data_IF_370805960081
#
_entry.id   IF_370805960081
#
_cell.length_a   1.000
_cell.length_b   1.000
_cell.length_c   1.000
_cell.angle_alpha   90.00
_cell.angle_beta   90.00
_cell.angle_gamma   90.00
#
_symmetry.space_group_name_H-M   'P 1'
#
loop_
_entity.id
_entity.type
_entity.pdbx_description
1 polymer ?
#
# COMPACT_ATOMS: atom_id res chain seq x y z
N UNK A 1 34.68 18.75 29.08
CA UNK A 1 33.42 18.47 28.27
C UNK A 1 34.06 18.51 27.25
N UNK A 2 34.08 19.63 26.05
CA UNK A 2 34.89 19.31 24.96
C UNK A 2 36.07 18.48 24.42
N UNK A 3 37.17 18.12 24.83
CA UNK A 3 38.14 16.76 24.62
C UNK A 3 37.33 15.49 24.80
N UNK A 4 35.67 15.32 25.27
CA UNK A 4 35.05 13.97 25.30
C UNK A 4 34.12 13.88 24.41
N UNK A 5 33.87 15.23 23.88
CA UNK A 5 32.97 15.10 22.23
C UNK A 5 34.04 14.97 21.46
N UNK A 6 35.17 15.45 21.15
CA UNK A 6 36.36 15.20 20.30
C UNK A 6 36.62 13.89 20.13
N UNK A 7 36.98 12.80 21.05
CA UNK A 7 37.61 11.66 20.72
C UNK A 7 36.36 11.03 20.44
N UNK A 8 35.50 10.97 20.89
CA UNK A 8 34.06 10.43 20.87
C UNK A 8 33.66 10.71 18.85
N UNK A 9 34.29 11.63 18.06
CA UNK A 9 33.71 11.86 17.15
C UNK A 9 35.01 11.62 16.31
N UNK A 10 36.41 11.48 16.99
CA UNK A 10 37.28 10.67 16.19
C UNK A 10 37.02 9.31 16.34
N UNK A 11 36.42 8.61 16.94
CA UNK A 11 36.05 7.08 17.31
C UNK A 11 34.85 6.66 16.04
N UNK A 12 33.87 7.51 16.27
CA UNK A 12 32.80 7.59 15.43
C UNK A 12 33.75 7.19 13.71
N UNK A 13 33.75 8.43 13.47
CA UNK A 13 35.33 8.74 11.91
C UNK A 13 35.42 7.34 11.57
N UNK A 14 36.84 7.07 12.57
CA UNK A 14 37.29 5.67 12.43
C UNK A 14 36.76 4.46 11.86
N UNK A 15 34.95 3.87 13.23
CA UNK A 15 34.09 3.44 12.24
C UNK A 15 33.50 3.31 11.05
N UNK A 16 33.66 4.74 10.56
CA UNK A 16 32.82 4.60 9.71
C UNK A 16 33.75 4.14 8.43
N UNK A 17 35.08 4.58 8.25
CA UNK A 17 35.86 4.02 7.33
C UNK A 17 36.32 2.78 7.68
N UNK A 18 36.23 2.27 8.60
CA UNK A 18 36.56 0.46 8.76
C UNK A 18 35.32 0.02 8.17
N UNK A 19 34.04 0.23 7.97
CA UNK A 19 32.64 -0.38 7.65
C UNK A 19 32.97 0.09 6.09
N UNK A 20 33.56 1.38 5.55
CA UNK A 20 33.21 1.66 4.02
C UNK A 20 34.91 0.31 3.36
N UNK A 21 35.58 0.33 4.09
CA UNK A 21 36.67 -0.95 3.64
C UNK A 21 36.42 -2.12 3.69
N UNK A 22 35.41 -2.37 4.64
CA UNK A 22 34.49 -3.48 4.57
C UNK A 22 33.77 -3.84 3.58
N UNK A 23 33.20 -3.48 3.18
CA UNK A 23 31.99 -3.11 1.99
C UNK A 23 32.31 -3.20 0.57
N UNK A 24 33.52 -2.48 0.50
CA UNK A 24 34.96 -2.54 -0.74
C UNK A 24 34.85 -4.04 -1.04
N UNK A 25 35.95 -4.38 -0.35
CA UNK A 25 36.26 -5.89 -0.24
C UNK A 25 35.46 -6.66 -0.30
N UNK A 26 33.88 -6.71 0.39
CA UNK A 26 32.92 -7.58 -0.39
C UNK A 26 32.16 -7.29 -1.76
N UNK A 27 32.14 -5.99 -2.09
CA UNK A 27 32.19 -6.01 -3.53
C UNK A 27 32.81 -6.82 -4.45
N UNK A 28 34.47 -6.55 -4.02
CA UNK A 28 35.10 -7.18 -4.94
C UNK A 28 35.41 -8.63 -5.39
N UNK A 29 34.63 -9.15 -3.95
CA UNK A 29 34.70 -10.40 -4.01
C UNK A 29 33.41 -11.42 -4.79
N UNK A 30 32.28 -10.32 -4.54
CA UNK A 30 31.07 -10.44 -5.15
C UNK A 30 31.07 -10.66 -6.89
N UNK A 31 32.36 -9.52 -7.46
CA UNK A 31 33.10 -9.80 -8.50
C UNK A 31 33.26 -10.97 -9.22
N UNK A 32 34.21 -11.34 -8.28
CA UNK A 32 35.69 -12.56 -8.64
C UNK A 32 33.98 -13.71 -8.76
N UNK A 33 33.26 -13.95 -8.12
CA UNK A 33 32.45 -14.77 -8.03
C UNK A 33 31.04 -15.01 -9.33
N UNK A 34 30.81 -14.11 -9.75
CA UNK A 34 30.19 -13.82 -11.02
C UNK A 34 30.94 -14.06 -12.07
N UNK A 35 32.32 -14.03 -12.34
CA UNK A 35 33.21 -14.34 -13.22
C UNK A 35 33.90 -16.12 -13.65
N UNK A 36 33.32 -16.28 -12.40
CA UNK A 36 33.41 -17.87 -12.61
C UNK A 36 32.41 -18.60 -12.92
N UNK A 37 31.23 -18.13 -13.05
CA UNK A 37 30.16 -18.68 -13.28
C UNK A 37 29.82 -18.45 -14.84
N UNK A 38 29.85 -17.77 -15.81
CA UNK A 38 29.88 -17.52 -17.33
C UNK A 38 31.34 -18.30 -18.02
N UNK A 39 31.70 -19.24 -17.51
CA UNK A 39 32.52 -19.99 -18.47
C UNK A 39 32.20 -21.40 -18.52
N UNK A 40 30.87 -21.94 -18.14
CA UNK A 40 30.97 -23.10 -17.82
C UNK A 40 29.30 -23.68 -18.87
N UNK A 41 28.90 -22.80 -19.45
CA UNK A 41 27.63 -23.33 -20.34
C UNK A 41 28.10 -22.77 -22.05
N UNK A 42 28.59 -23.95 -22.55
CA UNK A 42 29.25 -23.44 -23.93
C UNK A 42 29.48 -25.34 -23.95
N UNK A 43 28.54 -26.41 -24.37
CA UNK A 43 28.20 -27.31 -25.46
C UNK A 43 27.43 -27.82 -25.57
N UNK A 44 26.41 -27.13 -26.63
CA UNK A 44 25.47 -28.01 -27.39
C UNK A 44 25.57 -29.31 -27.59
N UNK A 45 24.87 -30.59 -27.90
CA UNK A 45 25.08 -31.59 -28.83
C UNK A 45 23.29 -31.80 -29.17
N UNK A 46 23.00 -31.81 -30.27
CA UNK A 46 22.06 -32.37 -30.90
C UNK A 46 21.54 -33.47 -30.76
N UNK A 47 19.88 -33.50 -30.47
CA UNK A 47 19.38 -34.48 -30.80
C UNK A 47 17.89 -34.85 -31.69
N UNK A 48 18.05 -35.48 -32.71
CA UNK A 48 17.12 -35.16 -33.72
C UNK A 48 16.22 -36.16 -33.40
N UNK A 49 14.87 -35.85 -33.72
CA UNK A 49 13.51 -36.11 -33.92
C UNK A 49 13.39 -37.61 -34.16
N UNK A 50 12.42 -38.39 -33.15
CA UNK A 50 11.64 -39.60 -33.73
C UNK A 50 10.41 -39.28 -32.93
N UNK A 51 9.44 -39.91 -34.69
CA UNK A 51 8.12 -39.70 -34.45
C UNK A 51 7.47 -41.17 -34.02
N UNK A 52 6.82 -40.84 -33.12
CA UNK A 52 5.90 -42.16 -32.45
C UNK A 52 4.57 -41.71 -32.48
N UNK A 53 4.55 -42.73 -33.45
CA UNK A 53 3.03 -43.08 -33.86
C UNK A 53 2.59 -43.88 -32.66
N UNK A 54 1.10 -43.41 -32.29
CA UNK A 54 -0.12 -43.89 -31.56
C UNK A 54 -0.54 -44.88 -32.10
N UNK A 55 -1.24 -45.65 -31.39
CA UNK A 55 -1.83 -47.26 -32.60
C UNK A 55 -3.45 -46.12 -31.50
N UNK A 56 -4.17 -46.72 -33.17
CA UNK A 56 -5.68 -46.43 -33.24
C UNK A 56 -6.15 -47.74 -32.27
N UNK A 57 -7.16 -46.83 -31.44
CA UNK A 57 -8.46 -47.46 -30.54
C UNK A 57 -9.89 -47.57 -31.16
N UNK A 58 -9.90 -48.71 -31.61
CA UNK A 58 -11.77 -48.39 -32.06
C UNK A 58 -12.79 -48.79 -31.23
N UNK A 59 -12.99 -47.93 -31.42
CA UNK A 59 -14.51 -47.35 -30.35
C UNK A 59 -15.67 -48.46 -31.11
N UNK A 60 -16.22 -49.36 -30.64
CA UNK A 60 -17.85 -49.56 -30.56
C UNK A 60 -19.05 -48.49 -30.19
N UNK A 61 -19.89 -48.54 -30.27
CA UNK A 61 -21.04 -47.25 -30.42
C UNK A 61 -21.46 -48.07 -28.99
N UNK A 62 -21.38 -47.12 -27.57
CA UNK A 62 -22.41 -46.97 -26.68
C UNK A 62 -23.43 -46.71 -27.16
N UNK A 63 -24.73 -47.53 -26.14
CA UNK A 63 -25.86 -46.83 -26.40
C UNK A 63 -26.17 -45.71 -25.60
N UNK A 64 -26.95 -45.02 -25.86
CA UNK A 64 -27.67 -43.70 -25.37
C UNK A 64 -28.27 -44.03 -24.12
N UNK A 65 -28.32 -44.18 -22.73
CA UNK A 65 -29.08 -44.10 -21.87
C UNK A 65 -29.62 -42.70 -20.93
N UNK A 66 -31.14 -42.49 -21.23
CA UNK A 66 -31.13 -41.35 -20.72
C UNK A 66 -30.21 -41.06 -19.78
N UNK A 67 -30.16 -39.09 -19.65
CA UNK A 67 -29.90 -38.26 -18.94
C UNK A 67 -31.14 -38.05 -17.79
N UNK A 68 -30.66 -38.36 -16.86
CA UNK A 68 -31.94 -37.48 -15.77
C UNK A 68 -32.16 -36.08 -15.87
N UNK A 69 -32.92 -35.38 -16.00
CA UNK A 69 -33.33 -33.77 -16.00
C UNK A 69 -32.90 -33.63 -14.05
N UNK A 70 -31.48 -33.07 -14.07
CA UNK A 70 -30.92 -32.10 -12.63
C UNK A 70 -31.48 -31.17 -12.83
N UNK A 71 -32.54 -31.04 -11.81
CA UNK A 71 -33.25 -29.82 -11.11
C UNK A 71 -32.14 -28.68 -10.95
N UNK A 72 -32.24 -27.53 -11.74
CA UNK A 72 -31.03 -26.70 -11.32
C UNK A 72 -31.62 -25.61 -10.42
N UNK A 73 -32.30 -25.91 -9.38
CA UNK A 73 -33.23 -25.00 -8.65
C UNK A 73 -32.54 -24.27 -7.34
N UNK A 74 -31.18 -25.40 -6.70
CA UNK A 74 -31.12 -24.74 -5.18
C UNK A 74 -30.26 -23.57 -4.91
N UNK A 75 -29.22 -24.19 -6.28
CA UNK A 75 -28.12 -22.65 -6.31
C UNK A 75 -27.72 -21.05 -6.49
N UNK A 76 -29.50 -20.81 -7.93
CA UNK A 76 -30.08 -19.73 -7.54
C UNK A 76 -30.53 -18.97 -6.22
N UNK A 77 -31.33 -19.73 -5.51
CA UNK A 77 -31.95 -19.47 -4.13
C UNK A 77 -30.37 -18.99 -3.20
N UNK A 78 -29.81 -20.40 -2.73
CA UNK A 78 -28.79 -20.06 -1.80
C UNK A 78 -27.86 -18.71 -2.18
N UNK A 79 -27.64 -18.15 -3.12
CA UNK A 79 -27.07 -17.38 -3.48
C UNK A 79 -27.87 -16.03 -3.48
N UNK A 80 -29.18 -16.04 -3.69
CA UNK A 80 -29.57 -14.98 -3.64
C UNK A 80 -30.02 -14.16 -2.12
N UNK A 81 -29.99 -15.56 -1.17
CA UNK A 81 -30.29 -15.61 0.28
C UNK A 81 -29.12 -14.80 0.81
N UNK A 82 -27.79 -15.18 0.45
CA UNK A 82 -26.16 -14.87 0.59
C UNK A 82 -26.52 -13.31 0.57
N UNK A 83 -26.59 -13.08 -0.46
CA UNK A 83 -26.50 -11.66 -1.01
C UNK A 83 -27.46 -10.66 -0.36
N UNK A 84 -28.98 -11.26 0.19
CA UNK A 84 -29.45 -10.33 0.99
C UNK A 84 -29.02 -10.40 2.33
N UNK A 85 -28.75 -11.48 2.80
CA UNK A 85 -27.85 -11.13 4.21
C UNK A 85 -26.63 -10.40 4.01
N UNK A 86 -25.76 -10.54 3.50
CA UNK A 86 -24.54 -9.47 3.05
C UNK A 86 -24.68 -7.96 2.93
N UNK A 87 -26.18 -7.72 2.11
CA UNK A 87 -26.68 -6.63 2.17
C UNK A 87 -27.14 -5.94 3.84
N UNK A 88 -27.88 -6.76 4.12
CA UNK A 88 -28.34 -6.11 5.68
C UNK A 88 -27.55 -6.82 6.76
N UNK A 89 -26.22 -7.25 6.65
CA UNK A 89 -25.11 -6.41 6.91
C UNK A 89 -24.82 -5.11 7.30
N UNK A 90 -24.08 -5.21 6.36
CA UNK A 90 -23.21 -3.69 5.59
C UNK A 90 -24.25 -2.77 5.79
N UNK A 91 -25.93 -2.79 5.56
CA UNK A 91 -26.74 -1.36 6.03
C UNK A 91 -26.97 -1.20 7.53
N UNK A 92 -26.94 -2.58 8.54
CA UNK A 92 -27.02 -2.50 9.66
C UNK A 92 -25.29 -1.87 10.14
N UNK A 93 -24.33 -2.00 9.80
CA UNK A 93 -23.16 -1.03 10.24
C UNK A 93 -22.95 0.11 9.74
N UNK A 94 -23.47 0.74 8.41
CA UNK A 94 -23.55 1.47 7.92
C UNK A 94 -24.70 2.12 8.93
N UNK A 95 -25.58 2.16 9.07
CA UNK A 95 -26.44 2.84 10.09
C UNK A 95 -25.79 3.48 11.26
N UNK A 96 -24.96 2.37 11.64
CA UNK A 96 -23.88 2.48 13.11
C UNK A 96 -23.47 4.27 12.74
N UNK A 97 -23.19 4.35 11.91
CA UNK A 97 -21.60 5.43 11.71
C UNK A 97 -22.18 6.47 10.52
N UNK A 98 -23.80 6.45 9.79
CA UNK A 98 -24.17 7.15 8.79
C UNK A 98 -24.47 8.46 9.28
N UNK A 99 -24.81 9.25 10.13
CA UNK A 99 -24.76 10.34 10.67
C UNK A 99 -23.67 10.74 10.89
N UNK A 100 -22.31 10.20 11.75
CA UNK A 100 -21.51 10.61 11.68
C UNK A 100 -20.69 11.32 10.96
N UNK A 101 -20.70 10.52 10.37
CA UNK A 101 -19.75 10.05 8.71
C UNK A 101 -20.53 11.27 7.79
N UNK A 102 -21.17 11.37 7.50
CA UNK A 102 -22.23 12.46 6.88
C UNK A 102 -21.65 13.49 7.15
N UNK A 103 -22.01 14.04 8.84
CA UNK A 103 -21.42 15.29 9.27
C UNK A 103 -19.60 15.45 9.27
N UNK A 104 -19.11 14.71 9.07
CA UNK A 104 -17.64 14.88 9.19
C UNK A 104 -17.81 15.33 7.29
N UNK A 105 -18.07 14.66 6.92
CA UNK A 105 -17.58 14.88 5.54
C UNK A 105 -18.20 15.86 5.03
N UNK A 106 -19.54 16.63 5.48
CA UNK A 106 -19.73 17.47 4.79
C UNK A 106 -19.30 19.09 5.76
N UNK A 107 -18.68 18.84 6.93
CA UNK A 107 -17.27 19.59 7.04
C UNK A 107 -16.34 19.82 6.38
N UNK A 108 -15.92 18.96 5.65
CA UNK A 108 -14.79 18.88 5.18
C UNK A 108 -15.15 19.45 3.30
N UNK A 109 -16.52 19.05 2.65
CA UNK A 109 -17.02 19.35 1.69
C UNK A 109 -17.90 19.80 1.43
N UNK A 110 -18.60 20.69 2.51
CA UNK A 110 -19.84 21.45 2.32
C UNK A 110 -21.03 20.56 1.76
N UNK A 111 -21.69 21.30 0.94
CA UNK A 111 -22.60 20.29 -0.08
C UNK A 111 -22.30 19.10 -1.09
N UNK A 112 -21.53 19.01 -1.12
CA UNK A 112 -20.64 17.62 -1.93
C UNK A 112 -21.18 16.74 -1.44
N UNK A 113 -22.80 16.48 -1.43
CA UNK A 113 -23.70 15.63 -1.66
C UNK A 113 -23.50 14.16 -2.06
N UNK A 114 -23.07 14.70 -3.56
CA UNK A 114 -22.71 13.64 -4.70
C UNK A 114 -21.66 12.89 -4.48
N UNK A 115 -20.61 13.37 -4.00
CA UNK A 115 -19.38 12.88 -3.50
C UNK A 115 -19.74 11.84 -2.39
N UNK A 116 -20.05 12.49 -1.11
CA UNK A 116 -20.63 11.62 -0.36
C UNK A 116 -21.32 10.01 -0.50
N UNK A 117 -22.63 10.22 -1.68
CA UNK A 117 -23.11 9.05 -1.91
C UNK A 117 -22.28 8.18 -3.06
N UNK A 118 -21.32 8.68 -3.72
CA UNK A 118 -20.49 7.81 -4.29
C UNK A 118 -19.55 7.00 -3.14
N UNK A 119 -19.44 7.62 -2.38
CA UNK A 119 -18.74 7.28 -1.50
C UNK A 119 -19.54 6.20 -0.43
N UNK A 120 -20.38 6.04 0.08
CA UNK A 120 -21.50 5.14 0.57
C UNK A 120 -21.34 4.21 -0.43
N UNK A 121 -22.07 4.32 -1.98
CA UNK A 121 -21.92 3.34 -3.19
C UNK A 121 -20.47 2.48 -3.29
N UNK A 122 -19.59 3.17 -2.93
CA UNK A 122 -18.05 2.48 -2.77
C UNK A 122 -18.06 1.64 -2.00
N UNK A 123 -18.32 2.08 -0.78
CA UNK A 123 -18.36 1.19 0.47
C UNK A 123 -18.77 0.24 0.90
N UNK A 124 -20.01 0.40 -0.11
CA UNK A 124 -21.56 -1.54 -0.20
C UNK A 124 -20.36 -2.63 -0.52
N UNK A 125 -20.39 -1.73 -2.27
CA UNK A 125 -19.42 -3.00 -3.06
C UNK A 125 -18.20 -3.53 -2.55
N UNK A 126 -17.25 -2.21 -1.60
CA UNK A 126 -15.60 -2.83 -1.09
C UNK A 126 -16.19 -4.30 -0.26
N UNK A 127 -17.47 -3.75 0.58
CA UNK A 127 -18.13 -4.87 1.69
C UNK A 127 -18.59 -6.22 0.66
N UNK A 128 -19.41 -6.03 -0.25
CA UNK A 128 -19.86 -7.00 -1.02
C UNK A 128 -18.83 -8.05 -1.31
N UNK A 129 -17.48 -7.45 -2.05
CA UNK A 129 -16.62 -8.09 -2.34
C UNK A 129 -15.39 -8.62 -1.54
N UNK A 130 -15.70 -8.22 0.19
CA UNK A 130 -15.18 -8.82 1.13
C UNK A 130 -15.24 -10.50 1.13
N UNK A 131 -14.10 -10.99 1.09
CA UNK A 131 -13.97 -12.77 1.57
C UNK A 131 -14.65 -12.91 2.87
N UNK A 132 -15.72 -13.94 3.15
CA UNK A 132 -16.49 -14.67 3.92
C UNK A 132 -15.66 -14.72 5.26
N UNK A 133 -14.63 -15.27 4.99
CA UNK A 133 -13.46 -15.53 6.18
C UNK A 133 -13.29 -14.09 6.79
N UNK A 134 -12.81 -13.31 5.78
CA UNK A 134 -12.47 -11.84 6.54
C UNK A 134 -13.81 -10.91 7.51
N UNK A 135 -14.96 -11.19 6.61
CA UNK A 135 -16.12 -10.79 7.41
C UNK A 135 -16.54 -11.53 8.65
N UNK A 136 -16.29 -13.09 8.61
CA UNK A 136 -16.08 -14.08 9.76
C UNK A 136 -15.23 -12.86 11.15
N UNK A 137 -13.66 -13.03 10.90
CA UNK A 137 -13.15 -12.36 11.65
C UNK A 137 -13.31 -10.71 11.91
N UNK A 138 -14.08 -9.98 11.06
CA UNK A 138 -14.59 -8.64 11.55
C UNK A 138 -15.69 -8.37 12.74
N UNK A 139 -16.54 -9.48 12.56
CA UNK A 139 -17.53 -10.35 13.68
C UNK A 139 -17.08 -10.14 14.99
N UNK A 140 -15.66 -11.11 14.67
CA UNK A 140 -15.11 -11.37 16.07
C UNK A 140 -14.51 -9.97 16.90
N UNK A 141 -14.10 -9.40 16.06
CA UNK A 141 -13.47 -7.99 16.28
C UNK A 141 -14.81 -7.15 16.93
N UNK A 142 -15.37 -6.84 16.35
CA UNK A 142 -16.36 -6.21 16.75
C UNK A 142 -16.91 -6.28 18.20
N UNK A 143 -17.16 -7.50 18.60
CA UNK A 143 -17.38 -7.86 20.26
C UNK A 143 -16.12 -7.32 21.06
N UNK A 144 -14.72 -7.18 20.43
CA UNK A 144 -13.57 -6.85 21.11
C UNK A 144 -13.15 -5.71 20.03
N UNK A 145 -13.81 -4.58 20.33
CA UNK A 145 -13.07 -3.38 19.57
C UNK A 145 -11.70 -2.29 20.07
N UNK A 146 -11.61 -3.64 21.13
CA UNK A 146 -9.95 -2.95 21.90
C UNK A 146 -8.96 -4.06 21.72
N UNK A 147 -9.34 -4.81 20.68
CA UNK A 147 -8.65 -6.65 20.52
C UNK A 147 -7.14 -5.83 20.27
N UNK A 148 -6.54 -4.77 19.90
CA UNK A 148 -5.36 -4.49 19.60
C UNK A 148 -4.56 -3.36 20.69
N UNK A 149 -5.26 -3.36 21.73
CA UNK A 149 -4.63 -2.37 23.02
C UNK A 149 -4.32 -3.48 24.03
N UNK A 150 -4.17 -4.64 23.35
CA UNK A 150 -4.12 -6.20 24.83
C UNK A 150 -2.02 -5.87 25.20
N UNK A 151 -1.87 -6.33 26.46
CA UNK A 151 -1.10 -6.56 26.81
C UNK A 151 -0.05 -7.88 26.20
N UNK A 152 -0.85 -8.41 25.57
CA UNK A 152 -0.20 -9.84 25.22
C UNK A 152 -0.06 -9.47 23.45
N UNK A 153 0.15 -8.47 22.94
CA UNK A 153 0.79 -7.97 21.67
C UNK A 153 2.32 -7.72 20.95
N UNK A 154 2.92 -8.33 20.86
CA UNK A 154 4.12 -8.08 20.11
C UNK A 154 4.60 -8.45 19.34
N UNK A 155 5.00 -7.10 18.88
CA UNK A 155 5.02 -6.45 17.44
C UNK A 155 6.34 -6.37 17.18
N UNK A 156 6.95 -7.39 15.57
CA UNK A 156 7.98 -7.11 14.89
C UNK A 156 7.71 -6.06 13.94
N UNK A 157 8.62 -5.25 13.10
CA UNK A 157 8.57 -4.28 12.19
C UNK A 157 9.66 -5.14 10.93
N UNK A 158 9.59 -4.63 10.00
CA UNK A 158 10.45 -5.18 9.29
C UNK A 158 10.42 -4.63 7.77
N UNK A 159 12.12 -4.46 6.49
CA UNK A 159 11.56 -4.77 5.58
C UNK A 159 11.55 -5.37 4.70
N UNK A 160 10.58 -6.32 3.77
CA UNK A 160 10.54 -7.44 3.42
C UNK A 160 11.38 -7.79 2.70
N UNK A 161 12.66 -7.07 1.69
CA UNK A 161 13.63 -7.58 1.61
C UNK A 161 14.78 -7.86 2.39
N UNK A 162 15.01 -6.95 3.08
CA UNK A 162 15.82 -7.30 3.60
C UNK A 162 16.36 -8.33 5.02
N UNK A 163 14.73 -9.09 5.39
CA UNK A 163 14.30 -9.89 6.34
C UNK A 163 14.56 -11.47 5.51
N UNK A 164 13.62 -11.13 4.30
CA UNK A 164 13.42 -12.60 3.99
C UNK A 164 13.42 -12.19 2.31
N UNK A 165 13.92 -11.20 1.69
CA UNK A 165 14.29 -11.40 0.16
C UNK A 165 12.85 -10.72 -0.72
N UNK A 166 11.88 -11.61 -0.35
CA UNK A 166 10.36 -11.57 -0.80
C UNK A 166 9.48 -11.56 -0.13
N UNK A 167 7.72 -11.60 -0.11
CA UNK A 167 6.73 -11.73 0.51
C UNK A 167 7.07 -13.48 0.64
N UNK A 168 7.06 -13.89 -0.69
CA UNK A 168 7.20 -15.69 -0.04
C UNK A 168 8.39 -16.18 0.68
N UNK A 169 9.43 -15.81 0.95
CA UNK A 169 10.30 -15.57 1.78
C UNK A 169 9.90 -15.23 3.23
N UNK A 170 8.89 -14.27 3.03
CA UNK A 170 8.31 -14.23 4.83
C UNK A 170 7.53 -15.08 5.40
N UNK A 171 6.75 -15.52 4.08
CA UNK A 171 5.92 -16.33 4.46
C UNK A 171 6.30 -17.88 4.69
N UNK A 172 7.17 -18.36 4.44
CA UNK A 172 8.48 -19.20 4.57
C UNK A 172 9.03 -19.24 6.53
N UNK A 173 9.05 -17.76 6.59
CA UNK A 173 9.82 -17.72 8.29
C UNK A 173 8.79 -17.20 8.82
N UNK A 174 7.37 -17.80 8.97
CA UNK A 174 6.18 -17.20 9.65
C UNK A 174 6.54 -17.86 10.96
N UNK A 175 7.11 -19.51 10.86
CA UNK A 175 7.21 -20.24 12.28
C UNK A 175 8.46 -19.75 12.92
N UNK A 176 9.61 -19.17 12.37
CA UNK A 176 10.33 -17.92 13.29
C UNK A 176 10.00 -17.13 14.18
N UNK A 177 8.86 -16.27 13.35
CA UNK A 177 8.12 -14.82 13.68
C UNK A 177 7.50 -15.87 14.71
N UNK A 178 7.12 -16.91 14.96
CA UNK A 178 5.78 -17.64 15.92
C UNK A 178 6.58 -17.98 17.06
N UNK A 179 7.59 -18.48 16.66
CA UNK A 179 7.98 -19.14 18.02
C UNK A 179 9.02 -18.01 18.58
N UNK A 180 9.36 -16.67 17.92
CA UNK A 180 9.56 -15.49 18.98
C UNK A 180 8.21 -14.74 19.66
N UNK A 181 7.32 -15.51 19.88
CA UNK A 181 6.39 -14.91 20.68
C UNK A 181 5.69 -13.95 19.63
N UNK A 182 5.75 -13.25 18.68
CA UNK A 182 5.24 -12.11 18.42
C UNK A 182 3.99 -12.77 16.90
N UNK A 183 3.05 -11.78 17.32
CA UNK A 183 1.43 -12.03 16.97
C UNK A 183 0.92 -10.84 16.44
N UNK A 184 2.09 -9.46 16.08
CA UNK A 184 1.92 -8.30 15.26
C UNK A 184 3.04 -8.29 14.23
N UNK A 185 2.32 -8.30 13.06
CA UNK A 185 3.89 -8.15 11.87
C UNK A 185 3.56 -6.90 11.32
N UNK A 186 4.44 -6.18 11.39
CA UNK A 186 4.48 -4.69 10.04
C UNK A 186 5.65 -4.62 9.48
N UNK A 187 4.72 -4.83 8.21
CA UNK A 187 5.48 -4.68 6.75
C UNK A 187 6.16 -3.37 6.53
N UNK A 188 7.27 -3.02 6.57
CA UNK A 188 7.34 -1.81 6.11
C UNK A 188 7.06 -1.54 4.54
N UNK A 189 7.08 0.13 4.09
CA UNK A 189 6.54 0.12 2.78
C UNK A 189 6.70 -0.47 1.34
N UNK A 190 5.68 -1.59 0.70
CA UNK A 190 5.79 -2.46 -0.23
C UNK A 190 5.40 -2.49 -1.32
N UNK A 191 4.69 -1.45 -1.41
CA UNK A 191 3.75 -0.99 -3.00
C UNK A 191 4.61 -0.65 -3.88
N UNK A 192 4.16 -0.74 -4.83
CA UNK A 192 5.28 -0.38 -6.48
C UNK A 192 5.60 0.91 -6.08
N UNK A 193 6.82 1.47 -6.29
CA UNK A 193 7.55 2.85 -6.27
C UNK A 193 9.00 2.93 -7.24
N UNK A 194 8.66 4.08 -7.57
CA UNK A 194 10.25 3.99 -8.36
C UNK A 194 11.67 3.48 -8.45
N UNK A 195 12.33 2.98 -9.00
CA UNK A 195 13.79 2.54 -8.81
C UNK A 195 14.55 4.34 -8.27
N UNK A 196 15.20 4.22 -7.22
CA UNK A 196 16.25 5.42 -7.10
C UNK A 196 15.44 6.87 -6.78
N UNK A 197 13.93 7.28 -6.61
CA UNK A 197 13.13 7.87 -5.81
C UNK A 197 12.15 7.57 -5.34
N UNK A 198 12.43 6.02 -4.68
CA UNK A 198 11.65 5.11 -4.03
C UNK A 198 11.18 5.78 -2.57
N UNK A 199 12.33 6.93 -2.06
CA UNK A 199 12.50 7.10 -0.06
C UNK A 199 12.16 5.91 0.39
N UNK A 200 12.45 4.66 0.19
CA UNK A 200 12.44 3.33 1.12
C UNK A 200 10.52 3.10 0.89
N UNK A 201 10.40 3.44 -0.24
CA UNK A 201 9.07 2.80 -0.81
C UNK A 201 8.15 3.78 -0.51
N UNK A 202 8.17 4.51 0.66
CA UNK A 202 7.20 6.02 0.61
C UNK A 202 6.53 6.85 -0.35
N UNK A 203 7.41 7.16 -1.78
CA UNK A 203 7.36 7.61 -3.43
C UNK A 203 6.22 6.66 -3.86
N UNK A 204 5.11 5.92 -3.67
CA UNK A 204 3.95 5.40 -4.24
C UNK A 204 3.55 5.57 -5.46
N UNK A 205 4.16 4.86 -6.59
CA UNK A 205 3.52 5.08 -8.15
C UNK A 205 2.15 4.15 -8.31
N UNK A 206 2.51 3.22 -7.65
CA UNK A 206 0.15 2.68 -7.97
C UNK A 206 -0.06 2.21 -6.61
N UNK A 207 -1.14 1.99 -5.51
CA UNK A 207 -1.68 1.70 -4.73
C UNK A 207 -1.85 0.50 -4.49
N UNK A 208 -2.58 -0.34 -5.70
CA UNK A 208 -2.66 -1.33 -6.53
C UNK A 208 -1.98 -2.72 -7.02
N UNK A 209 -0.54 -2.51 -6.80
CA UNK A 209 0.42 -3.15 -7.12
C UNK A 209 1.22 -3.18 -5.98
N UNK A 210 1.89 -4.82 -5.39
CA UNK A 210 3.50 -4.53 -4.69
C UNK A 210 4.49 -4.40 -5.47
N UNK A 211 6.03 -4.17 -5.09
CA UNK A 211 7.07 -3.61 -5.63
C UNK A 211 7.14 -4.77 -6.16
N UNK A 212 7.59 -5.10 -7.21
CA UNK A 212 8.03 -6.34 -8.45
C UNK A 212 8.58 -7.33 -7.91
N UNK A 213 9.75 -6.59 -7.08
CA UNK A 213 11.33 -7.94 -6.62
C UNK A 213 10.85 -8.16 -5.30
N UNK A 214 9.86 -7.51 -5.08
CA UNK A 214 8.85 -8.25 -3.10
C UNK A 214 8.12 -9.09 -3.64
N UNK A 215 7.41 -8.86 -5.23
CA UNK A 215 6.03 -9.99 -5.05
C UNK A 215 4.89 -9.66 -6.15
N UNK A 216 3.75 -10.26 -5.95
CA UNK A 216 2.73 -9.59 -6.37
C UNK A 216 1.51 -9.30 -5.45
N UNK A 217 0.35 -9.23 -5.36
CA UNK A 217 -0.95 -8.60 -4.62
C UNK A 217 -1.25 -9.99 -4.09
N UNK A 218 -1.22 -10.81 -4.73
CA UNK A 218 -1.59 -12.57 -4.87
C UNK A 218 -0.39 -12.70 -3.64
N UNK A 219 0.63 -13.27 -4.08
CA UNK A 219 1.71 -13.23 -2.57
C UNK A 219 1.12 -12.39 -1.31
N UNK A 220 1.14 -11.14 -1.17
CA UNK A 220 0.50 -10.39 -0.10
C UNK A 220 -0.55 -11.59 0.66
N UNK A 221 -1.44 -11.26 -0.20
CA UNK A 221 -2.65 -11.98 0.12
C UNK A 221 -2.61 -13.34 0.74
N UNK A 222 -1.96 -14.21 -0.19
CA UNK A 222 -1.38 -15.34 0.48
C UNK A 222 -0.54 -15.39 2.10
N UNK A 223 0.72 -14.21 2.08
CA UNK A 223 1.30 -14.28 3.37
C UNK A 223 0.30 -13.64 4.58
N UNK A 224 -0.91 -13.02 3.92
CA UNK A 224 -2.07 -12.41 5.28
C UNK A 224 -2.88 -12.96 5.06
N UNK A 225 -3.08 -14.42 5.06
CA UNK A 225 -3.99 -15.68 4.83
C UNK A 225 -3.22 -16.72 6.42
N UNK A 226 -1.70 -16.90 5.83
CA UNK A 226 -0.87 -17.69 6.68
C UNK A 226 -0.78 -16.62 8.12
N UNK A 227 -1.02 -15.62 7.70
CA UNK A 227 -0.76 -14.88 9.19
C UNK A 227 -1.58 -15.12 10.25
N UNK A 228 -2.59 -15.16 8.98
CA UNK A 228 -4.07 -15.40 10.06
C UNK A 228 -4.26 -16.64 10.84
N UNK A 229 -3.98 -17.67 9.99
CA UNK A 229 -4.02 -18.53 10.44
C UNK A 229 -3.10 -19.31 11.43
N UNK A 230 -1.89 -18.26 11.75
CA UNK A 230 -0.83 -18.55 12.56
C UNK A 230 -1.45 -17.76 13.72
N UNK A 231 -2.25 -16.65 13.83
CA UNK A 231 -2.62 -15.93 14.97
C UNK A 231 -2.41 -14.38 14.39
N UNK A 232 -1.13 -14.06 13.68
CA UNK A 232 -0.23 -12.95 13.45
C UNK A 232 -1.46 -11.80 12.82
N UNK A 233 -1.27 -10.83 13.19
CA UNK A 233 -2.30 -9.73 12.74
C UNK A 233 -1.23 -9.23 11.81
N UNK A 234 -1.36 -8.69 10.49
CA UNK A 234 -0.40 -8.19 9.40
C UNK A 234 -0.82 -6.79 9.34
N UNK A 235 0.19 -5.61 9.62
CA UNK A 235 0.46 -4.08 9.55
C UNK A 235 1.45 -4.04 8.25
N UNK A 236 0.58 -2.81 7.22
CA UNK A 236 1.06 -2.05 6.31
C UNK A 236 1.23 -0.95 6.28
N UNK A 237 2.32 -0.08 5.90
CA UNK A 237 2.45 1.25 5.33
C UNK A 237 0.89 1.64 4.34
N UNK A 238 0.44 2.77 4.72
CA UNK A 238 -0.35 3.27 3.54
C UNK A 238 -0.25 5.04 3.50
N UNK A 239 0.66 5.24 2.46
CA UNK A 239 1.10 6.50 1.85
C UNK A 239 -0.44 7.41 1.73
N UNK A 240 -1.14 8.45 2.95
CA UNK A 240 -1.90 9.15 2.22
C UNK A 240 -1.96 10.73 1.98
N UNK A 241 -0.61 11.03 1.80
CA UNK A 241 -0.47 13.07 1.79
C UNK A 241 0.10 13.14 0.84
N UNK A 242 0.49 12.18 -0.52
CA UNK A 242 1.52 12.29 -1.10
C UNK A 242 1.72 11.19 -2.26
N UNK A 243 1.64 10.94 -4.10
CA UNK A 243 2.12 9.81 -4.70
C UNK A 243 3.07 10.57 -5.24
N UNK A 244 4.06 9.17 -5.83
CA UNK A 244 5.19 9.52 -6.36
C UNK A 244 4.52 10.18 -8.10
N UNK A 245 5.89 11.08 -8.45
CA UNK A 245 5.44 11.57 -9.87
C UNK A 245 5.39 10.57 -10.85
N UNK A 246 5.48 9.46 -10.84
CA UNK A 246 5.48 8.29 -11.37
C UNK A 246 4.51 7.80 -11.16
N UNK A 247 3.21 8.12 -10.19
CA UNK A 247 1.69 7.74 -10.95
C UNK A 247 0.90 8.41 -11.65
N UNK A 248 0.13 7.38 -12.15
CA UNK A 248 -0.73 7.44 -12.88
C UNK A 248 -1.89 8.82 -12.88
N UNK A 249 -1.97 9.30 -11.96
CA UNK A 249 -2.82 10.67 -11.63
C UNK A 249 -1.46 11.79 -11.69
N UNK A 250 -0.75 11.67 -11.40
CA UNK A 250 0.71 12.28 -11.92
C UNK A 250 1.12 12.50 -13.27
N UNK A 251 1.13 11.71 -13.46
CA UNK A 251 1.43 11.38 -15.53
C UNK A 251 0.45 12.44 -16.01
N UNK A 252 -0.89 11.68 -16.16
CA UNK A 252 -2.03 12.42 -16.89
C UNK A 252 -2.09 14.18 -16.15
N UNK A 253 -1.72 14.20 -15.27
CA UNK A 253 -1.83 15.67 -14.56
C UNK A 253 -0.64 16.32 -15.33
N UNK A 254 0.43 15.82 -15.87
CA UNK A 254 1.68 16.13 -16.50
C UNK A 254 1.11 16.17 -17.89
N UNK A 255 0.11 15.28 -18.95
CA UNK A 255 -0.26 15.87 -19.77
C UNK A 255 -1.36 16.80 -20.34
N UNK A 256 -1.51 17.56 -19.05
CA UNK A 256 -2.86 18.67 -19.14
C UNK A 256 -3.82 18.93 -18.65
N UNK A 257 -4.50 16.90 -17.93
CA UNK A 257 -5.65 16.37 -18.01
C UNK A 257 -6.16 17.02 -16.77
N UNK A 258 -7.18 18.08 -16.81
CA UNK A 258 -7.76 18.95 -15.45
C UNK A 258 -7.99 18.01 -14.62
N UNK A 259 -8.79 17.15 -14.58
CA UNK A 259 -9.35 16.70 -13.40
C UNK A 259 -7.82 15.84 -12.49
N UNK A 260 -6.88 15.40 -13.45
CA UNK A 260 -6.00 15.23 -12.69
C UNK A 260 -4.84 15.90 -12.04
N UNK A 261 -4.80 17.52 -12.78
CA UNK A 261 -4.22 18.40 -12.10
C UNK A 261 -4.66 18.92 -10.70
N UNK A 262 -6.20 18.63 -11.14
CA UNK A 262 -7.39 18.86 -9.64
C UNK A 262 -6.52 18.63 -8.49
N UNK A 263 -6.45 16.93 -8.71
CA UNK A 263 -5.57 16.15 -7.38
C UNK A 263 -4.45 16.34 -6.74
N UNK A 264 -3.98 17.70 -6.73
CA UNK A 264 -2.32 18.40 -6.66
C UNK A 264 -2.40 19.52 -6.40
N UNK A 265 -1.41 20.16 -5.95
CA UNK A 265 -1.44 21.78 -6.03
C UNK A 265 -0.41 22.12 -6.82
N UNK A 266 -1.23 22.65 -7.62
CA UNK A 266 -0.45 23.24 -8.89
C UNK A 266 -0.77 24.85 -8.88
N UNK A 267 0.50 25.58 -9.00
CA UNK A 267 0.59 27.35 -9.60
C UNK A 267 1.56 27.53 -10.21
N UNK A 268 0.94 28.79 -11.28
CA UNK A 268 2.13 29.07 -12.11
C UNK A 268 2.85 29.84 -11.80
N UNK A 269 2.90 30.40 -10.93
CA UNK A 269 4.20 31.55 -10.29
C UNK A 269 4.42 31.06 -8.99
N UNK A 270 5.38 31.69 -7.87
CA UNK A 270 5.48 31.95 -6.85
C UNK A 270 5.02 33.03 -5.60
N UNK A 271 4.00 32.84 -6.39
CA UNK A 271 3.35 33.97 -5.86
C UNK A 271 2.48 33.50 -4.07
N UNK A 272 1.83 32.33 -4.63
CA UNK A 272 1.05 31.59 -3.23
C UNK A 272 1.79 30.50 -2.69
N UNK A 273 2.77 29.97 -3.46
CA UNK A 273 3.88 29.11 -2.76
C UNK A 273 4.90 29.82 -1.66
N UNK A 274 5.46 31.27 -2.49
CA UNK A 274 6.09 32.38 -1.26
C UNK A 274 5.18 32.40 0.02
N UNK A 275 3.81 32.52 -0.18
CA UNK A 275 3.07 32.83 1.08
C UNK A 275 3.44 31.29 2.14
N UNK A 276 3.08 30.17 1.58
CA UNK A 276 2.88 28.81 2.23
C UNK A 276 4.58 28.84 3.12
N UNK A 277 5.68 28.78 2.43
CA UNK A 277 6.84 28.99 2.67
C UNK A 277 7.05 30.21 4.27
N UNK A 278 6.30 30.95 4.22
CA UNK A 278 6.66 31.96 5.34
C UNK A 278 6.04 31.04 6.43
N UNK A 279 5.29 30.33 6.19
CA UNK A 279 4.37 29.36 7.31
C UNK A 279 4.16 27.79 8.02
N UNK A 280 4.92 27.34 6.68
CA UNK A 280 4.65 25.79 7.03
C UNK A 280 6.13 25.61 6.82
N UNK A 281 6.61 24.60 7.66
CA UNK A 281 8.29 24.32 8.16
C UNK A 281 8.55 23.25 6.83
N UNK A 282 9.55 23.53 6.57
CA UNK A 282 10.52 22.19 6.05
C UNK A 282 10.83 21.03 6.60
N UNK A 283 10.16 19.89 5.93
CA UNK A 283 11.03 18.63 6.43
C UNK A 283 12.11 18.21 6.45
N UNK A 284 12.47 18.54 5.12
CA UNK A 284 14.01 17.75 4.72
C UNK A 284 14.64 19.58 4.43
N UNK A 285 15.30 20.12 5.06
CA UNK A 285 15.83 21.28 4.61
C UNK A 285 17.31 21.43 4.48
N UNK A 286 17.87 19.91 4.14
CA UNK A 286 19.65 19.93 4.06
C UNK A 286 19.39 19.23 2.65
N UNK A 287 18.14 18.06 2.58
CA UNK A 287 18.17 17.19 1.28
C UNK A 287 17.13 17.41 0.42
N UNK A 288 16.37 17.97 0.77
CA UNK A 288 15.41 18.56 -0.24
C UNK A 288 14.28 20.09 0.04
N UNK A 289 15.17 21.00 0.03
CA UNK A 289 15.26 22.26 0.64
C UNK A 289 13.66 22.49 0.03
N UNK A 290 12.88 23.32 0.61
CA UNK A 290 11.58 23.89 0.13
C UNK A 290 10.22 23.45 0.21
N UNK A 291 9.07 23.48 0.14
CA UNK A 291 8.13 22.77 -0.29
C UNK A 291 7.19 22.47 -1.06
N UNK A 292 7.80 23.18 -2.46
CA UNK A 292 7.16 23.51 -4.11
C UNK A 292 8.64 23.06 -5.36
N UNK A 293 7.99 22.05 -5.87
CA UNK A 293 9.27 21.66 -6.77
C UNK A 293 9.21 22.44 -8.05
N UNK A 294 9.52 23.30 -8.74
CA UNK A 294 9.47 23.67 -10.26
C UNK A 294 9.36 22.80 -11.44
N UNK A 295 8.56 22.86 -12.28
CA UNK A 295 8.27 21.47 -12.98
C UNK A 295 8.72 22.27 -14.34
N UNK A 296 9.49 22.48 -15.45
CA UNK A 296 9.65 23.36 -16.72
C UNK A 296 8.68 22.55 -17.47
N UNK A 297 8.32 20.78 -17.68
CA UNK A 297 7.92 21.10 -18.88
C UNK A 297 6.50 21.18 -18.51
N UNK A 298 5.52 21.15 -17.28
CA UNK A 298 4.11 22.38 -17.30
C UNK A 298 4.38 23.68 -16.79
N UNK A 299 5.39 24.57 -16.42
CA UNK A 299 5.75 25.72 -16.60
C UNK A 299 4.64 25.97 -15.23
N UNK A 300 4.62 24.99 -14.16
CA UNK A 300 4.05 25.17 -12.98
C UNK A 300 4.97 24.72 -11.61
N UNK A 301 4.71 25.50 -10.38
CA UNK A 301 5.29 25.05 -8.79
C UNK A 301 4.18 23.64 -9.06
N UNK A 302 5.00 22.91 -8.09
CA UNK A 302 3.62 21.56 -7.33
C UNK A 302 4.22 21.62 -6.01
N UNK A 303 3.53 21.51 -5.25
CA UNK A 303 4.02 21.12 -3.65
C UNK A 303 4.17 20.04 -3.32
N UNK A 304 5.47 20.17 -2.37
CA UNK A 304 6.50 18.61 -2.67
C UNK A 304 6.87 18.87 -0.75
N UNK A 305 5.77 18.60 0.34
CA UNK A 305 6.49 18.55 1.60
C UNK A 305 7.38 17.57 1.89
N UNK A 306 8.00 16.66 1.15
CA UNK A 306 8.87 15.63 1.52
C UNK A 306 10.06 16.03 0.33
N UNK A 307 9.80 14.69 -0.45
CA UNK A 307 11.24 15.24 -1.79
C UNK A 307 10.41 15.54 -2.93
N UNK A 308 11.12 16.02 -3.95
CA UNK A 308 10.82 17.22 -4.99
C UNK A 308 9.57 15.99 -6.07
N UNK A 309 10.21 14.51 -5.92
CA UNK A 309 9.32 13.71 -6.92
C UNK A 309 7.73 12.84 -5.86
N UNK A 310 7.67 13.58 -4.95
CA UNK A 310 6.58 12.68 -3.81
C UNK A 310 5.80 14.55 -4.16
N UNK A 311 4.75 14.45 -5.01
CA UNK A 311 3.53 15.09 -5.10
C UNK A 311 2.84 15.42 -4.08
N UNK A 312 2.20 16.34 -3.35
CA UNK A 312 1.18 16.50 -2.26
C UNK A 312 -0.25 15.91 -2.74
N UNK A 313 -1.03 15.17 -2.46
CA UNK A 313 -2.32 15.44 -2.82
C UNK A 313 -3.43 16.00 -1.91
N UNK A 314 -4.01 16.89 -2.90
CA UNK A 314 -5.17 17.81 -2.77
C UNK A 314 -6.15 17.49 -1.95
N UNK A 315 -6.57 17.18 -0.86
CA UNK A 315 -7.51 16.63 0.04
C UNK A 315 -8.98 17.74 -0.42
N UNK A 316 -8.74 19.23 -0.34
CA UNK A 316 -10.01 19.98 -0.68
C UNK A 316 -10.85 19.52 -1.74
N UNK A 317 -10.17 18.48 -2.82
CA UNK A 317 -10.97 17.56 -3.69
C UNK A 317 -11.31 16.59 -3.09
N UNK A 318 -12.72 16.42 -3.15
CA UNK A 318 -13.46 15.00 -2.64
C UNK A 318 -13.32 13.93 -2.97
N UNK A 319 -12.71 13.99 -4.76
CA UNK A 319 -12.57 13.00 -5.20
C UNK A 319 -11.30 12.20 -4.70
N UNK A 320 -10.22 13.53 -4.35
CA UNK A 320 -9.22 12.43 -3.58
C UNK A 320 -9.07 11.85 -2.79
N UNK A 321 -9.96 12.15 -1.93
CA UNK A 321 -10.10 11.44 -0.48
C UNK A 321 -11.61 9.93 -0.48
N UNK A 322 -12.12 10.04 -1.62
CA UNK A 322 -12.72 8.82 -2.00
C UNK A 322 -11.98 8.34 -2.22
N UNK A 323 -10.87 8.28 -3.68
CA UNK A 323 -9.77 6.89 -4.38
C UNK A 323 -9.08 6.67 -3.44
N UNK A 324 -8.75 7.38 -2.43
CA UNK A 324 -7.66 6.85 -1.26
C UNK A 324 -8.08 6.26 -0.30
N UNK A 325 -9.39 6.88 0.39
CA UNK A 325 -10.61 5.29 1.01
C UNK A 325 -10.37 4.01 0.08
N UNK A 326 -10.84 3.99 -1.10
CA UNK A 326 -11.15 3.04 -1.98
C UNK A 326 -9.87 2.14 -1.94
N UNK A 327 -8.32 2.76 -2.61
CA UNK A 327 -6.90 2.37 -1.94
C UNK A 327 -7.13 1.45 -0.50
N UNK A 328 -7.04 2.17 0.50
CA UNK A 328 -6.91 1.44 1.58
C UNK A 328 -7.94 0.56 2.21
N UNK A 329 -8.94 0.71 1.63
CA UNK A 329 -9.87 -0.35 1.73
C UNK A 329 -9.76 -1.76 0.57
N UNK A 330 -9.51 -1.46 -0.05
CA UNK A 330 -9.05 -2.84 -1.24
C UNK A 330 -7.75 -3.56 -0.59
N UNK A 331 -6.46 -2.80 0.22
CA UNK A 331 -5.81 -3.30 0.77
C UNK A 331 -6.05 -4.14 1.69
N UNK A 332 -7.31 -3.85 2.67
CA UNK A 332 -7.60 -4.42 4.25
C UNK A 332 -8.32 -5.27 3.16
N UNK A 333 -9.07 -5.92 2.32
CA UNK A 333 -10.12 -6.70 1.41
C UNK A 333 -9.14 -8.04 0.55
N UNK A 334 -7.39 -7.41 0.96
CA UNK A 334 -6.07 -8.78 0.68
C UNK A 334 -6.14 -9.11 2.24
N UNK A 335 -6.81 -8.59 3.20
CA UNK A 335 -6.15 -9.58 4.43
C UNK A 335 -5.43 -8.46 5.52
N UNK A 336 -5.20 -7.39 5.34
CA UNK A 336 -4.33 -6.83 5.98
C UNK A 336 -5.16 -6.34 7.15
N UNK A 337 -4.69 -6.41 8.37
CA UNK A 337 -5.38 -6.15 9.39
C UNK A 337 -5.62 -4.98 10.20
N UNK A 338 -3.80 -4.16 9.95
CA UNK A 338 -4.10 -2.96 10.53
C UNK A 338 -3.45 -2.16 9.08
N UNK A 339 -3.52 -0.95 8.92
CA UNK A 339 -2.84 -0.13 8.40
C UNK A 339 -2.39 0.90 8.99
N UNK A 340 -1.10 1.15 9.03
CA UNK A 340 -0.56 2.69 9.32
C UNK A 340 -0.36 3.34 8.14
N UNK A 341 -0.89 4.43 8.86
CA UNK A 341 -1.00 5.63 7.50
C UNK A 341 0.09 6.87 8.07
N UNK A 342 1.08 6.57 7.05
CA UNK A 342 2.24 8.06 7.02
C UNK A 342 1.74 8.87 6.55
N UNK A 343 2.56 10.14 7.19
CA UNK A 343 2.41 11.45 7.10
C UNK A 343 0.96 11.82 6.79
N UNK A 344 0.81 11.50 8.16
CA UNK A 344 -0.70 12.25 8.77
C UNK A 344 -1.21 13.03 9.34
N UNK A 345 -0.33 14.16 10.04
CA UNK A 345 -0.21 15.66 9.52
C UNK A 345 -0.37 16.31 8.77
N UNK A 346 0.05 16.23 7.72
CA UNK A 346 0.58 16.73 6.67
C UNK A 346 -0.77 16.74 5.17
N UNK A 347 -1.56 15.98 5.83
CA UNK A 347 -2.55 15.47 4.78
C UNK A 347 -3.45 16.55 4.13
N UNK A 348 -3.84 17.79 4.91
CA UNK A 348 -4.66 19.25 4.97
C UNK A 348 -3.76 20.07 4.64
N UNK A 349 -4.20 20.79 3.67
CA UNK A 349 -3.48 22.06 3.31
C UNK A 349 -4.15 23.46 3.15
N UNK A 350 -3.65 24.24 4.24
CA UNK A 350 -4.55 24.99 4.33
C UNK A 350 -3.13 26.85 4.57
N UNK A 351 -3.52 27.84 3.64
CA UNK A 351 -2.29 29.30 3.55
C UNK A 351 -2.88 29.44 4.89
N UNK A 352 -1.87 30.28 5.43
CA UNK A 352 -1.27 30.78 6.41
C UNK A 352 -1.41 30.27 7.72
N UNK A 353 -1.29 29.23 7.69
CA UNK A 353 -1.35 27.82 8.54
C UNK A 353 0.16 27.00 8.69
N UNK A 354 0.47 26.24 9.26
CA UNK A 354 1.92 25.56 9.26
C UNK A 354 1.38 24.40 8.58
N UNK A 355 0.05 23.95 8.03
CA UNK A 355 -0.61 22.68 7.72
C UNK A 355 -0.03 21.61 7.66
N UNK A 356 -0.16 21.09 9.40
CA UNK A 356 0.39 20.79 10.22
C UNK A 356 -0.54 20.04 11.46
N UNK A 357 -1.15 18.90 11.49
CA UNK A 357 -2.82 18.43 12.75
C UNK A 357 -3.54 19.71 12.35
N UNK A 358 -3.98 19.87 11.62
CA UNK A 358 -5.28 21.05 11.63
C UNK A 358 -6.20 19.94 11.32
N UNK A 359 -7.68 20.77 12.23
CA UNK A 359 -8.59 20.23 12.73
C UNK A 359 -8.72 19.05 11.02
N UNK A 360 -9.09 19.07 10.51
CA UNK A 360 -9.55 18.48 9.28
C UNK A 360 -8.84 17.21 8.65
N UNK A 361 -7.54 17.51 9.17
CA UNK A 361 -6.55 16.18 9.17
C UNK A 361 -7.46 15.21 10.29
N UNK A 362 -7.33 15.33 11.32
CA UNK A 362 -8.56 14.73 12.44
C UNK A 362 -10.16 13.91 12.00
N UNK A 363 -10.65 14.73 11.14
CA UNK A 363 -11.82 14.14 10.81
C UNK A 363 -11.78 13.59 9.71
N UNK A 364 -10.73 13.44 8.38
CA UNK A 364 -10.63 12.26 7.30
C UNK A 364 -9.64 11.06 8.41
N UNK A 365 -8.67 11.07 9.70
CA UNK A 365 -8.51 10.33 10.19
C UNK A 365 -10.03 9.41 10.94
N UNK A 366 -10.34 10.00 11.14
CA UNK A 366 -12.26 9.53 12.23
C UNK A 366 -12.72 9.04 11.12
N UNK A 367 -12.91 9.63 10.15
CA UNK A 367 -13.58 9.03 9.11
C UNK A 367 -13.36 7.56 8.37
N UNK A 368 -11.78 7.60 8.42
CA UNK A 368 -11.47 6.70 8.19
C UNK A 368 -11.32 5.32 8.89
N UNK A 369 -11.16 5.94 10.15
CA UNK A 369 -11.20 4.98 11.22
C UNK A 369 -13.15 4.32 11.38
N UNK A 370 -14.07 4.57 11.09
CA UNK A 370 -15.65 3.89 10.76
C UNK A 370 -15.33 2.99 9.93
#
# INVERSE_FOLDING_TARGET
>A
MKARKKKAAQRAAKRITEMKEKIATNAEHKKAEVVDSTEKTTAAKDITKKEVKLPEVKVEPVKEEEKPEVKEEPIKTEKAENTKVQEQEFERRMARHYDELKWLYCELYENRMDMFEDLCKNLKNIYTDRKADLKKQDRVREQDPEWYKKNDILGMMMYVDAFAGNLKGVKEKLDYVQESNVNYLHLMPLLESPEGKSDGGYAVSDFRKVQPELGTMEDLESLADECRKKGISLCMDFVMNHTSEEHEWAKRARAGEREYMDRYYFYDNYDVPSQFEQTVPQVFPTTAPGNFTWLDDMKKFVMTTFYPYQWDLNYWNPVVMNEMVYNMLNLTNKGIDVIRIDAVPYIWKQLGTNCRNLPQVHNIVRMMRM
#
